data_IF_191104016374
#
_entry.id   IF_191104016374
#
_cell.length_a   1.000
_cell.length_b   1.000
_cell.length_c   1.000
_cell.angle_alpha   90.00
_cell.angle_beta   90.00
_cell.angle_gamma   90.00
#
_symmetry.space_group_name_H-M   'P 1'
#
loop_
_entity.id
_entity.type
_entity.pdbx_description
1 polymer ?
#
# COMPACT_ATOMS: atom_id res chain seq x y z
N UNK A 1 0.59 -9.20 7.74
CA UNK A 1 0.21 -8.59 7.07
C UNK A 1 -1.01 -7.16 7.10
N UNK A 2 -0.54 -5.81 7.11
CA UNK A 2 -1.07 -4.84 7.90
C UNK A 2 -1.78 -4.24 6.50
N UNK A 3 -3.40 -4.30 6.64
CA UNK A 3 -4.49 -3.67 5.78
C UNK A 3 -4.25 -1.93 5.44
N UNK A 4 -4.20 -0.94 4.23
CA UNK A 4 -4.38 0.11 4.09
C UNK A 4 -5.24 0.42 4.96
N UNK A 5 -5.30 1.72 6.23
CA UNK A 5 -6.58 1.67 7.21
C UNK A 5 -7.26 2.96 6.16
N UNK A 6 -7.24 2.96 5.24
CA UNK A 6 -8.03 4.49 4.71
C UNK A 6 -9.30 3.42 4.32
N UNK A 7 -10.23 4.20 3.89
CA UNK A 7 -11.68 3.72 3.37
C UNK A 7 -11.50 4.42 2.04
N UNK A 8 -10.36 4.88 1.20
CA UNK A 8 -10.42 5.50 0.15
C UNK A 8 -9.35 4.55 -1.36
N UNK A 9 -9.37 3.22 -0.54
CA UNK A 9 -8.88 1.98 -1.27
C UNK A 9 -9.75 1.46 -2.09
N UNK A 10 -9.90 1.54 -2.84
CA UNK A 10 -10.89 0.78 -4.25
C UNK A 10 -9.93 -0.26 -4.32
N UNK A 11 -9.10 -1.23 -4.17
CA UNK A 11 -8.83 -2.55 -4.42
C UNK A 11 -8.15 -2.33 -5.83
N UNK A 12 -8.04 -0.85 -6.51
CA UNK A 12 -7.71 -1.13 -8.42
C UNK A 12 -6.50 -1.60 -8.30
N UNK A 13 -5.31 -2.31 -6.88
CA UNK A 13 -4.17 -3.01 -7.72
C UNK A 13 -2.68 -2.12 -8.26
N UNK A 14 -2.80 -0.62 -8.22
CA UNK A 14 -1.66 0.18 -8.79
C UNK A 14 -0.60 -0.29 -7.88
N UNK A 15 -0.87 -0.52 -6.83
CA UNK A 15 0.25 -0.39 -5.57
C UNK A 15 1.04 -1.91 -5.77
N UNK A 16 0.27 -3.03 -5.57
CA UNK A 16 0.38 -4.38 -6.11
C UNK A 16 1.67 -4.45 -7.11
N UNK A 17 1.33 -4.00 -8.11
CA UNK A 17 2.17 -3.90 -9.66
C UNK A 17 2.94 -2.91 -9.50
N UNK A 18 3.13 -2.04 -8.64
CA UNK A 18 4.27 -1.00 -8.83
C UNK A 18 5.40 -1.80 -8.02
N UNK A 19 5.01 -2.34 -6.73
CA UNK A 19 5.54 -2.63 -5.61
C UNK A 19 6.90 -3.86 -6.38
N UNK A 20 8.38 -3.19 -5.72
CA UNK A 20 9.51 -3.74 -6.52
C UNK A 20 10.30 -5.32 -5.23
N UNK A 21 9.33 -5.48 -4.36
CA UNK A 21 9.67 -6.34 -3.48
C UNK A 21 8.42 -7.50 -3.28
N UNK A 22 7.39 -7.01 -3.76
CA UNK A 22 6.19 -7.88 -4.53
C UNK A 22 5.41 -7.73 -2.89
N UNK A 23 5.27 -7.00 -2.02
CA UNK A 23 5.45 -6.73 -0.43
C UNK A 23 3.52 -6.17 0.09
N UNK A 24 2.84 -6.44 -1.60
CA UNK A 24 1.51 -5.75 -1.52
C UNK A 24 0.98 -6.42 -2.13
N UNK A 25 -0.45 -6.97 -1.19
CA UNK A 25 -1.50 -7.81 -1.98
C UNK A 25 -2.68 -7.14 -1.90
N UNK A 26 -3.78 -7.36 -2.40
CA UNK A 26 -5.43 -7.33 -2.20
C UNK A 26 -5.89 -8.62 -1.09
N UNK A 27 -6.67 -7.74 -0.30
CA UNK A 27 -7.04 -8.74 0.50
C UNK A 27 -8.62 -7.86 0.43
N UNK A 28 -9.81 -8.90 0.64
CA UNK A 28 -11.45 -8.47 1.09
C UNK A 28 -11.49 -6.85 0.69
N UNK A 29 -11.17 -6.76 -0.33
CA UNK A 29 -11.34 -5.48 -1.21
C UNK A 29 -10.25 -4.21 -0.85
N UNK A 30 -9.23 -4.59 -0.34
CA UNK A 30 -8.62 -3.54 0.51
C UNK A 30 -7.07 -4.06 -0.01
N UNK A 31 -6.11 -3.20 0.17
CA UNK A 31 -4.59 -3.46 -0.29
C UNK A 31 -3.93 -3.78 1.05
N UNK A 32 -3.35 -4.64 1.26
CA UNK A 32 -2.69 -4.89 2.71
C UNK A 32 -1.13 -5.11 2.18
N UNK A 33 -0.13 -4.60 3.46
CA UNK A 33 1.08 -4.42 3.48
C UNK A 33 1.79 -5.67 4.53
N UNK A 34 2.95 -6.00 3.69
CA UNK A 34 3.85 -7.16 4.22
C UNK A 34 5.01 -6.25 4.61
N UNK A 35 4.75 -5.33 5.98
CA UNK A 35 6.50 -4.74 6.35
C UNK A 35 7.21 -5.44 7.13
N UNK A 36 7.06 -7.23 6.67
CA UNK A 36 8.50 -8.07 6.76
C UNK A 36 9.25 -7.72 4.87
N UNK A 37 8.82 -7.64 4.12
CA UNK A 37 9.13 -7.31 3.08
C UNK A 37 9.05 -5.43 2.19
N UNK A 38 8.64 -5.29 2.71
CA UNK A 38 8.32 -3.30 2.84
C UNK A 38 9.94 -3.15 2.93
N UNK A 39 10.18 -2.51 2.03
CA UNK A 39 11.60 -1.57 2.11
C UNK A 39 11.55 -0.10 2.29
N UNK A 40 10.31 0.44 2.62
CA UNK A 40 9.95 1.40 2.93
C UNK A 40 10.30 2.36 1.57
N UNK A 41 10.19 2.07 0.10
CA UNK A 41 10.67 3.28 -1.14
C UNK A 41 9.39 3.95 -1.25
N UNK A 42 8.25 3.70 -0.90
CA UNK A 42 6.83 4.67 -0.94
C UNK A 42 6.22 4.73 -1.87
N UNK A 43 6.95 3.80 -3.19
CA UNK A 43 6.27 3.81 -4.36
C UNK A 43 4.51 3.72 -4.50
N UNK A 44 4.26 3.26 -3.62
CA UNK A 44 2.76 2.81 -3.81
C UNK A 44 2.07 3.70 -2.96
N UNK A 45 2.82 5.12 -2.29
CA UNK A 45 1.94 6.03 -2.07
C UNK A 45 2.47 6.83 -3.07
N UNK A 46 3.55 7.11 -3.79
CA UNK A 46 3.57 8.49 -5.11
C UNK A 46 2.07 7.53 -6.21
N UNK A 47 2.28 6.13 -6.83
CA UNK A 47 1.40 5.90 -7.52
C UNK A 47 -0.29 5.70 -6.84
N UNK A 48 -0.19 5.82 -5.62
CA UNK A 48 -1.89 5.80 -5.59
C UNK A 48 -2.70 6.80 -6.01
N UNK A 49 -3.66 6.21 -7.03
CA UNK A 49 -4.37 7.72 -7.31
C UNK A 49 -5.66 8.69 -6.14
N UNK A 50 -6.13 7.34 -5.24
CA UNK A 50 -7.03 7.61 -4.56
C UNK A 50 -6.47 8.38 -3.40
N UNK A 51 -4.94 8.65 -2.88
CA UNK A 51 -4.25 8.87 -1.59
C UNK A 51 -4.78 8.03 0.03
N UNK A 52 -4.86 6.55 -0.56
CA UNK A 52 -5.27 5.75 0.23
C UNK A 52 -3.98 5.47 1.65
N UNK A 53 -3.12 5.13 0.77
CA UNK A 53 -1.29 5.14 1.50
C UNK A 53 -0.93 6.44 1.91
N UNK A 54 -1.37 6.56 3.56
CA UNK A 54 -0.45 7.56 3.57
C UNK A 54 0.25 7.48 5.10
N UNK A 55 1.16 8.23 4.52
CA UNK A 55 2.74 8.04 5.07
C UNK A 55 2.97 9.14 7.00
N UNK A 56 3.03 8.53 8.11
CA UNK A 56 2.58 8.87 9.03
C UNK A 56 4.04 9.25 9.27
N UNK A 57 4.73 10.01 9.78
CA UNK A 57 6.23 10.78 9.89
C UNK A 57 5.77 10.43 11.71
N UNK A 58 6.34 9.34 12.26
CA UNK A 58 6.78 9.34 13.72
C UNK A 58 7.97 10.09 13.92
N UNK A 59 7.61 11.38 14.60
CA UNK A 59 8.62 11.94 15.28
C UNK A 59 9.35 11.12 16.54
#
# INVERSE_FOLDING_TARGET
QQPIPTEKCTACGQCVEICPKKAIQIIEDRASVDYTKCISCYCCHEICPYEAIKLEYRK
#
